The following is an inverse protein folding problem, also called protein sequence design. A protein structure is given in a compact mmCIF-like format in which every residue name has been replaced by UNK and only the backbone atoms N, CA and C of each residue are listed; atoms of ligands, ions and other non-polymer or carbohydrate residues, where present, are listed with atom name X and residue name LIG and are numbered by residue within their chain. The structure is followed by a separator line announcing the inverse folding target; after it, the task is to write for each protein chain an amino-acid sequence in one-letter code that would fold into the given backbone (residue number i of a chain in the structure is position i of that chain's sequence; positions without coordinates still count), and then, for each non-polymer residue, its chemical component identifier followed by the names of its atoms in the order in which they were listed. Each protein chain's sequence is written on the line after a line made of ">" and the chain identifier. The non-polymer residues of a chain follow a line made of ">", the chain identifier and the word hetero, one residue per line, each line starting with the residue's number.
data_IF_724894680493
#
_entry.id   IF_724894680493
#
_cell.length_a   1.000
_cell.length_b   1.000
_cell.length_c   1.000
_cell.angle_alpha   90.00
_cell.angle_beta   90.00
_cell.angle_gamma   90.00
#
_symmetry.space_group_name_H-M   'P 1'
#
loop_
_entity.id
_entity.type
_entity.pdbx_description
1 polymer ?
#
# COMPACT_ATOMS: atom_id res chain seq x y z
N UNK A 1 -8.17 -18.64 1.92
CA UNK A 1 -8.85 -17.88 2.75
C UNK A 1 -8.70 -16.25 2.07
N UNK A 2 -7.42 -15.90 1.28
CA UNK A 2 -7.21 -14.47 0.83
C UNK A 2 -8.45 -14.33 -0.30
N UNK A 3 -8.16 -15.17 -0.96
CA UNK A 3 -9.33 -14.89 -2.20
C UNK A 3 -11.23 -15.25 -2.13
N UNK A 4 -11.25 -15.68 -0.80
CA UNK A 4 -12.49 -15.92 -0.55
C UNK A 4 -12.97 -15.07 0.36
N UNK A 5 -12.07 -13.64 0.95
CA UNK A 5 -12.10 -12.74 2.02
C UNK A 5 -12.01 -12.89 3.28
N UNK A 6 -11.34 -14.20 3.80
CA UNK A 6 -11.33 -14.81 4.95
C UNK A 6 -9.57 -14.02 5.51
N UNK A 7 -9.52 -12.78 5.66
CA UNK A 7 -8.60 -11.89 6.11
C UNK A 7 -9.03 -11.03 7.40
N UNK A 8 -7.89 -10.59 8.03
CA UNK A 8 -8.29 -9.39 8.78
C UNK A 8 -8.31 -8.26 8.15
N UNK A 9 -9.87 -7.51 8.79
CA UNK A 9 -10.12 -6.51 7.59
C UNK A 9 -10.39 -6.56 6.38
N UNK A 10 -10.91 -8.14 6.27
CA UNK A 10 -11.31 -8.41 4.65
C UNK A 10 -13.44 -8.09 4.87
N UNK A 11 -13.55 -8.18 3.40
CA UNK A 11 -12.74 -8.45 2.29
C UNK A 11 -12.51 -7.40 1.50
N UNK A 12 -10.85 -7.56 1.11
CA UNK A 12 -10.04 -6.75 0.49
C UNK A 12 -10.48 -5.89 -0.38
N UNK A 13 -11.64 -6.50 -1.47
CA UNK A 13 -11.75 -5.51 -2.51
C UNK A 13 -13.17 -4.63 -1.99
N UNK A 14 -14.23 -5.24 -1.02
CA UNK A 14 -15.38 -4.59 -0.51
C UNK A 14 -14.20 -3.30 0.10
N UNK A 15 -13.55 -3.33 0.85
CA UNK A 15 -12.44 -2.04 1.57
C UNK A 15 -12.09 -1.30 0.78
N UNK A 16 -11.12 -1.77 -0.92
CA UNK A 16 -10.97 -0.99 -1.43
C UNK A 16 -12.16 0.14 -2.12
N UNK A 17 -12.91 -1.03 -2.88
CA UNK A 17 -13.90 -0.41 -3.32
C UNK A 17 -14.84 0.90 -2.47
N UNK A 18 -15.01 0.26 -1.50
CA UNK A 18 -15.69 1.38 -0.38
C UNK A 18 -14.93 3.07 -0.39
N UNK A 19 -13.92 2.48 0.14
CA UNK A 19 -13.25 4.37 -0.01
C UNK A 19 -12.91 4.55 -1.74
N UNK A 20 -12.50 3.50 -2.57
CA UNK A 20 -12.52 4.47 -3.92
C UNK A 20 -13.75 5.35 -4.37
N UNK A 21 -14.86 4.63 -3.92
CA UNK A 21 -16.46 5.21 -4.01
C UNK A 21 -16.37 6.38 -3.24
N UNK A 22 -15.94 6.50 -1.95
CA UNK A 22 -16.23 7.45 -0.81
C UNK A 22 -14.99 8.55 -1.66
N UNK A 23 -14.02 8.37 -2.11
CA UNK A 23 -13.09 9.67 -2.61
C UNK A 23 -13.37 10.13 -3.96
N UNK A 24 -14.78 9.25 -4.66
CA UNK A 24 -14.70 10.06 -6.21
C UNK A 24 -16.09 10.82 -5.58
N UNK A 25 -16.59 10.54 -4.50
CA UNK A 25 -17.79 11.26 -4.04
C UNK A 25 -17.46 12.61 -2.92
N UNK A 26 -16.64 12.52 -2.38
CA UNK A 26 -15.62 13.13 -1.42
C UNK A 26 -14.35 13.70 -1.83
N UNK A 27 -13.94 13.92 -3.03
CA UNK A 27 -12.67 14.23 -3.46
C UNK A 27 -11.70 15.27 -2.54
N UNK A 28 -12.80 16.24 -2.19
CA UNK A 28 -11.93 17.23 -0.57
C UNK A 28 -11.69 17.03 0.54
N UNK A 29 -12.20 15.76 0.97
CA UNK A 29 -11.86 15.24 2.21
C UNK A 29 -11.33 13.48 2.13
N UNK A 30 -11.52 12.77 1.20
CA UNK A 30 -10.92 11.66 0.87
C UNK A 30 -9.38 11.68 -0.75
N UNK A 31 -8.40 11.70 -0.15
CA UNK A 31 -7.27 11.02 -1.22
C UNK A 31 -7.07 9.82 -1.39
N UNK A 32 -7.43 9.66 -2.43
CA UNK A 32 -7.26 7.89 -2.81
C UNK A 32 -5.68 7.92 -3.39
N UNK A 33 -5.06 6.32 -3.33
CA UNK A 33 -3.70 6.82 -3.75
C UNK A 33 -3.36 5.27 -3.73
N UNK A 34 -2.34 4.92 -4.70
CA UNK A 34 -2.12 3.81 -5.29
C UNK A 34 -0.62 3.12 -4.99
N UNK A 35 -0.31 2.15 -4.30
CA UNK A 35 1.28 2.61 -3.85
C UNK A 35 2.05 2.43 -5.19
N UNK A 36 1.68 1.54 -6.12
CA UNK A 36 2.75 1.59 -7.43
C UNK A 36 2.93 2.89 -7.80
N UNK A 37 1.65 3.46 -8.06
CA UNK A 37 1.68 5.26 -8.53
C UNK A 37 2.85 6.04 -7.81
N UNK A 38 2.15 5.85 -6.82
CA UNK A 38 3.26 6.80 -5.58
C UNK A 38 4.44 6.21 -5.30
N UNK A 39 4.72 4.91 -5.51
CA UNK A 39 6.63 4.52 -6.05
C UNK A 39 7.14 5.16 -7.53
N UNK A 40 6.25 4.88 -8.19
CA UNK A 40 6.61 5.25 -9.92
C UNK A 40 7.15 7.21 -9.94
N UNK A 41 6.31 7.69 -9.47
CA UNK A 41 6.46 9.22 -9.32
C UNK A 41 6.37 9.71 -7.76
N UNK A 42 7.29 9.38 -7.02
CA UNK A 42 7.11 10.05 -5.75
C UNK A 42 6.41 11.68 -5.48
N UNK A 43 7.11 12.38 -6.38
CA UNK A 43 7.44 14.08 -5.98
C UNK A 43 5.90 14.51 -6.90
N UNK A 44 5.28 13.76 -7.74
CA UNK A 44 4.25 14.62 -8.40
C UNK A 44 3.13 14.15 -6.93
N UNK A 45 3.18 12.78 -6.55
CA UNK A 45 2.29 12.63 -5.23
C UNK A 45 2.53 13.16 -3.76
N UNK A 46 3.45 13.72 -3.89
CA UNK A 46 4.18 14.13 -2.41
C UNK A 46 3.04 15.67 -2.70
N UNK A 47 3.35 16.47 -4.01
CA UNK A 47 3.10 17.47 -4.25
C UNK A 47 1.14 17.84 -4.04
N UNK A 48 0.70 16.64 -4.57
CA UNK A 48 -0.65 16.55 -4.61
C UNK A 48 -1.46 15.93 -3.44
N UNK A 49 -0.67 15.39 -2.23
CA UNK A 49 -0.54 15.17 -1.10
C UNK A 49 -0.50 16.50 -0.17
N UNK A 50 0.81 17.75 0.03
CA UNK A 50 0.77 18.79 0.42
C UNK A 50 -0.33 19.52 -0.19
N UNK A 51 -0.98 19.57 -1.57
CA UNK A 51 -2.03 20.39 -1.89
C UNK A 51 -3.56 20.42 -1.28
N UNK A 52 -3.87 18.39 -1.09
CA UNK A 52 -4.72 17.92 -0.45
C UNK A 52 -4.71 18.30 1.21
N UNK A 53 -3.45 18.21 1.66
CA UNK A 53 -3.38 18.78 3.46
C UNK A 53 -3.46 20.65 3.51
N UNK A 54 -4.57 21.36 2.40
CA UNK A 54 -4.16 22.74 2.74
C UNK A 54 -2.47 23.22 2.59
N UNK A 55 -1.38 22.43 2.27
CA UNK A 55 0.10 23.29 2.77
C UNK A 55 0.51 23.13 1.50
N UNK A 56 -0.21 23.56 0.02
CA UNK A 56 0.98 23.30 -0.95
C UNK A 56 2.22 23.77 -0.55
N UNK A 57 3.37 22.78 -1.64
CA UNK A 57 4.79 23.38 -1.76
C UNK A 57 4.74 24.81 -2.90
N UNK A 58 5.69 25.88 -1.95
CA UNK A 58 5.88 27.08 -2.61
C UNK A 58 6.95 26.88 -3.46
N UNK A 59 6.86 27.52 -5.24
CA UNK A 59 7.86 27.79 -6.25
C UNK A 59 9.46 27.73 -5.42
N UNK A 60 9.78 28.21 -4.36
CA UNK A 60 11.06 28.24 -3.75
C UNK A 60 11.14 27.25 -2.86
N UNK A 61 10.58 26.53 -2.25
CA UNK A 61 10.49 25.40 -1.83
C UNK A 61 11.09 23.87 -2.76
N UNK A 62 10.28 24.18 -4.40
CA UNK A 62 10.28 23.38 -5.40
C UNK A 62 11.72 23.44 -5.97
N UNK A 63 12.73 24.88 -5.90
CA UNK A 63 13.60 25.11 -6.22
C UNK A 63 14.44 24.43 -5.22
N UNK A 64 14.49 24.30 -3.81
CA UNK A 64 15.26 23.78 -2.92
C UNK A 64 15.17 22.65 -2.70
N UNK A 65 14.51 22.15 -3.66
CA UNK A 65 14.10 20.36 -3.75
C UNK A 65 13.81 20.19 -1.93
N UNK A 66 12.54 20.51 -2.27
CA UNK A 66 12.14 20.23 -0.36
C UNK A 66 11.67 18.98 -0.62
N UNK A 67 10.87 18.81 -1.85
CA UNK A 67 9.73 17.72 -1.76
C UNK A 67 10.93 16.35 -1.63
N UNK A 68 12.10 16.28 -2.79
CA UNK A 68 13.03 15.69 -3.24
C UNK A 68 13.50 15.41 -1.59
N UNK A 69 14.14 16.12 -0.84
CA UNK A 69 14.37 15.85 0.71
C UNK A 69 13.17 15.52 1.17
N UNK A 70 12.24 15.72 1.34
CA UNK A 70 11.28 14.98 2.17
C UNK A 70 11.61 13.02 1.47
N UNK A 71 10.83 12.98 0.37
CA UNK A 71 10.91 11.62 -0.47
C UNK A 71 12.20 11.00 0.31
N UNK A 72 13.67 11.69 0.98
CA UNK A 72 14.98 10.95 0.63
C UNK A 72 14.52 10.37 2.54
N UNK A 73 14.00 11.37 2.89
CA UNK A 73 13.70 11.19 4.66
C UNK A 73 12.57 9.90 4.77
N UNK A 74 11.46 9.84 4.17
CA UNK A 74 10.80 8.99 4.01
C UNK A 74 11.04 7.93 3.29
N UNK A 75 12.23 7.77 2.32
CA UNK A 75 12.73 6.29 1.40
C UNK A 75 12.40 5.32 2.36
N UNK A 76 12.00 4.14 2.46
CA UNK A 76 11.95 2.90 3.16
C UNK A 76 13.44 2.55 3.45
N UNK A 77 14.87 3.10 2.59
CA UNK A 77 16.22 2.69 3.25
C UNK A 77 16.57 3.67 4.41
N UNK A 78 16.05 4.51 4.39
CA UNK A 78 16.27 5.67 5.38
C UNK A 78 15.33 5.30 6.44
N UNK A 79 13.65 5.02 6.25
CA UNK A 79 13.20 4.61 7.55
C UNK A 79 13.78 3.36 7.85
N UNK A 80 13.82 2.21 7.30
CA UNK A 80 13.94 1.14 7.54
C UNK A 80 15.38 0.99 8.48
N UNK A 81 16.48 1.96 8.25
CA UNK A 81 17.37 2.14 8.67
C UNK A 81 17.94 2.67 10.09
N UNK A 82 16.50 3.03 10.41
CA UNK A 82 16.65 3.96 11.79
C UNK A 82 16.96 3.18 12.71
N UNK A 83 17.53 3.30 14.14
CA UNK A 83 17.21 2.78 15.02
C UNK A 83 16.01 2.16 16.20
N UNK A 84 15.52 3.00 15.53
CA UNK A 84 14.22 3.30 16.53
C UNK A 84 12.92 1.60 15.47
N UNK A 85 12.95 1.33 14.38
CA UNK A 85 12.94 0.46 13.65
C UNK A 85 13.33 -0.82 13.47
N UNK A 86 14.55 -0.50 14.03
CA UNK A 86 15.52 -1.37 13.78
C UNK A 86 15.08 -2.79 14.77
N UNK A 87 15.10 -1.91 16.08
CA UNK A 87 15.19 -3.23 17.33
C UNK A 87 13.81 -2.64 18.26
N UNK A 88 13.53 -3.55 19.14
CA UNK A 88 12.71 -4.10 19.68
C UNK A 88 11.27 -4.49 19.56
N UNK A 89 10.03 -4.04 19.91
CA UNK A 89 8.36 -4.70 19.54
C UNK A 89 7.33 -3.87 20.06
N UNK A 90 6.71 -3.93 18.83
CA UNK A 90 5.78 -3.13 18.62
C UNK A 90 4.43 -3.64 19.62
N UNK A 91 3.50 -3.60 20.70
CA UNK A 91 2.81 -4.35 21.08
C UNK A 91 1.18 -3.29 20.56
N UNK A 92 0.57 -4.51 20.28
CA UNK A 92 -1.14 -4.58 19.61
C UNK A 92 -1.81 -4.66 20.69
N UNK A 93 -2.64 -4.17 21.50
CA UNK A 93 -4.09 -4.76 22.23
C UNK A 93 -4.73 -5.00 21.31
N UNK A 94 -5.96 -6.42 21.26
CA UNK A 94 -6.97 -6.25 20.45
C UNK A 94 -7.70 -6.10 21.95
N UNK A 95 -8.97 -5.21 21.34
CA UNK A 95 -9.90 -4.79 22.36
C UNK A 95 -11.02 -5.90 23.11
N UNK A 96 -10.61 -6.95 22.38
CA UNK A 96 -11.73 -8.43 23.08
C UNK A 96 -10.82 -8.57 24.01
N UNK A 97 -11.99 -8.48 25.70
CA UNK A 97 -11.26 -9.55 26.45
C UNK A 97 -11.71 -10.47 26.43
N UNK A 98 -10.63 -11.40 27.24
CA UNK A 98 -10.59 -12.71 27.32
C UNK A 98 -11.66 -13.26 28.55
N UNK A 99 -12.64 -14.63 28.71
CA UNK A 99 -13.18 -14.97 29.84
C UNK A 99 -12.24 -14.90 30.95
N UNK A 100 -10.58 -14.95 30.75
CA UNK A 100 -10.23 -14.55 32.19
C UNK A 100 -9.78 -12.85 32.34
N UNK A 101 -10.18 -11.98 31.48
CA UNK A 101 -10.25 -10.60 31.80
C UNK A 101 -8.73 -10.10 31.57
N UNK A 102 -8.20 -10.65 30.75
CA UNK A 102 -6.85 -10.50 30.15
C UNK A 102 -7.20 -10.18 28.73
N UNK A 103 -6.05 -9.00 28.45
CA UNK A 103 -6.59 -8.44 27.31
C UNK A 103 -5.51 -9.04 26.14
N UNK A 104 -6.10 -9.48 25.19
CA UNK A 104 -4.55 -10.34 24.08
C UNK A 104 -3.88 -9.36 23.38
N UNK A 105 -2.59 -9.79 23.77
CA UNK A 105 -1.43 -9.01 22.89
C UNK A 105 -0.90 -9.58 21.62
N UNK A 106 -0.42 -8.90 20.90
CA UNK A 106 0.54 -9.15 19.84
C UNK A 106 1.55 -8.01 19.87
N UNK A 107 2.84 -8.98 19.83
CA UNK A 107 3.98 -8.21 19.93
C UNK A 107 4.64 -8.43 18.97
N UNK A 108 5.24 -7.29 17.79
CA UNK A 108 5.76 -7.70 16.77
C UNK A 108 7.27 -6.68 16.41
N UNK A 109 8.00 -7.87 16.15
CA UNK A 109 9.45 -6.94 15.76
C UNK A 109 9.63 -5.78 14.84
N UNK A 110 9.84 -4.69 15.31
CA UNK A 110 9.59 -3.57 14.53
C UNK A 110 10.30 -3.80 12.76
N UNK A 111 11.42 -4.83 13.17
CA UNK A 111 11.70 -4.58 11.78
C UNK A 111 11.37 -5.20 10.70
N UNK A 112 10.65 -6.27 11.14
CA UNK A 112 9.20 -6.85 10.47
C UNK A 112 8.01 -6.15 9.82
N UNK A 113 8.23 -4.72 10.31
CA UNK A 113 7.23 -3.56 9.23
C UNK A 113 8.52 -3.56 8.14
N UNK A 114 9.16 -3.27 7.70
CA UNK A 114 9.95 -2.98 6.78
C UNK A 114 10.80 -4.16 5.83
N UNK A 115 9.93 -5.19 5.22
CA UNK A 115 10.46 -6.01 4.55
C UNK A 115 11.37 -5.78 3.00
N UNK A 116 10.39 -5.75 2.41
CA UNK A 116 11.64 -5.10 1.08
C UNK A 116 11.23 -3.94 0.25
N UNK A 117 9.99 -3.23 -0.13
CA UNK A 117 9.27 -2.34 -0.29
C UNK A 117 9.60 -2.16 -2.01
N UNK A 118 9.35 -3.86 -2.87
CA UNK A 118 9.61 -3.99 -4.09
C UNK A 118 7.70 -4.29 -4.55
N UNK A 119 7.68 -3.69 -5.76
CA UNK A 119 6.56 -3.89 -6.52
C UNK A 119 7.26 -5.51 -7.28
N UNK A 120 5.54 -6.66 -7.69
CA UNK A 120 6.16 -7.51 -8.06
C UNK A 120 7.00 -8.53 -7.57
N UNK A 121 6.96 -8.54 -5.92
CA UNK A 121 7.47 -9.62 -5.61
C UNK A 121 6.88 -10.41 -5.14
N UNK A 122 5.41 -10.42 -5.36
CA UNK A 122 4.78 -11.58 -5.47
C UNK A 122 5.38 -13.04 -6.39
N UNK A 123 5.71 -12.47 -7.49
CA UNK A 123 6.43 -13.49 -8.15
C UNK A 123 7.27 -14.68 -7.88
N UNK A 124 7.58 -14.34 -6.40
CA UNK A 124 8.39 -15.19 -5.89
C UNK A 124 8.15 -15.98 -5.27
N UNK A 125 6.53 -16.11 -4.75
CA UNK A 125 5.80 -16.68 -3.92
C UNK A 125 4.34 -17.38 -5.02
N UNK A 126 3.92 -17.03 -6.03
CA UNK A 126 2.69 -17.78 -6.58
C UNK A 126 3.03 -18.26 -7.54
N UNK A 127 2.50 -19.40 -7.45
CA UNK A 127 2.42 -19.87 -8.97
C UNK A 127 1.37 -19.41 -10.12
N UNK A 128 1.41 -19.99 -11.43
CA UNK A 128 0.93 -19.49 -12.35
C UNK A 128 -0.10 -19.31 -12.06
N UNK A 129 -1.07 -20.49 -11.77
CA UNK A 129 -2.14 -20.69 -11.65
C UNK A 129 -2.80 -20.27 -10.61
N UNK A 130 -2.20 -19.60 -9.26
CA UNK A 130 -2.21 -19.46 -8.05
C UNK A 130 -2.63 -17.44 -8.78
N UNK A 131 -2.04 -17.05 -9.75
CA UNK A 131 -1.72 -15.53 -10.62
C UNK A 131 -3.09 -15.66 -10.88
N UNK A 132 -2.92 -16.20 -12.40
CA UNK A 132 -4.49 -16.50 -12.70
C UNK A 132 -5.89 -16.32 -12.33
N UNK A 133 -5.90 -17.26 -11.16
CA UNK A 133 -7.06 -17.01 -10.11
C UNK A 133 -7.23 -15.22 -9.78
N UNK A 134 -6.17 -15.24 -9.06
CA UNK A 134 -6.15 -13.44 -8.43
C UNK A 134 -6.40 -12.73 -9.50
N UNK A 135 -6.11 -12.72 -11.02
CA UNK A 135 -6.18 -11.87 -12.03
C UNK A 135 -7.79 -12.06 -12.21
N UNK A 136 -8.65 -12.78 -12.31
CA UNK A 136 -9.68 -13.48 -12.76
C UNK A 136 -10.64 -12.52 -11.46
N UNK A 137 -10.40 -12.75 -10.18
CA UNK A 137 -11.17 -12.11 -9.29
C UNK A 137 -10.74 -10.64 -9.34
N UNK A 138 -9.48 -10.19 -9.39
CA UNK A 138 -9.48 -8.76 -9.23
C UNK A 138 -10.10 -8.39 -10.51
N UNK A 139 -10.29 -8.80 -11.55
CA UNK A 139 -11.17 -7.86 -12.80
C UNK A 139 -12.59 -8.52 -12.74
N UNK A 140 -13.28 -9.36 -12.07
CA UNK A 140 -14.12 -9.40 -11.25
C UNK A 140 -15.13 -8.34 -10.50
N UNK A 141 -14.10 -8.27 -9.80
CA UNK A 141 -14.24 -7.49 -8.50
C UNK A 141 -14.15 -5.88 -8.86
N UNK A 142 -13.22 -5.57 -9.51
CA UNK A 142 -13.15 -4.44 -10.38
C UNK A 142 -13.82 -4.00 -11.19
N UNK A 143 -14.56 -4.72 -11.88
CA UNK A 143 -15.81 -4.34 -13.13
C UNK A 143 -16.35 -2.93 -13.23
N UNK A 144 -16.29 -2.33 -14.17
CA UNK A 144 -17.35 -1.19 -13.69
C UNK A 144 -16.89 -0.13 -12.57
N UNK A 145 -15.94 -0.37 -11.63
CA UNK A 145 -15.79 0.59 -11.00
C UNK A 145 -14.81 1.86 -11.18
N UNK A 146 -14.37 1.60 -12.36
CA UNK A 146 -13.35 2.96 -12.98
C UNK A 146 -12.09 2.87 -12.27
N UNK A 147 -11.91 1.79 -10.87
CA UNK A 147 -10.27 1.38 -10.42
C UNK A 147 -9.26 -0.14 -11.24
N UNK A 148 -8.42 0.60 -11.36
CA UNK A 148 -7.41 -0.15 -12.31
C UNK A 148 -6.20 -0.10 -11.81
N UNK A 149 -5.65 -1.49 -11.13
CA UNK A 149 -4.68 -1.33 -10.53
C UNK A 149 -3.41 -1.91 -11.48
N UNK A 150 -2.19 -1.04 -11.60
CA UNK A 150 -0.91 -1.70 -12.29
C UNK A 150 -0.61 -2.87 -12.09
N UNK A 151 -1.61 -4.08 -13.05
CA UNK A 151 -1.48 -4.91 -12.98
C UNK A 151 -0.63 -6.12 -13.80
N UNK A 152 0.67 -6.74 -13.83
CA UNK A 152 1.04 -7.70 -14.86
C UNK A 152 1.57 -6.86 -16.04
N UNK A 153 2.29 -5.92 -16.23
CA UNK A 153 3.23 -5.54 -17.30
C UNK A 153 4.32 -7.07 -17.54
N UNK A 154 3.14 -7.95 -18.48
CA UNK A 154 3.95 -8.75 -19.32
C UNK A 154 2.86 -9.48 -20.17
N UNK A 155 2.13 -8.86 -20.67
CA UNK A 155 1.37 -10.23 -21.57
C UNK A 155 2.32 -11.15 -21.95
N UNK A 156 1.67 -12.55 -21.63
CA UNK A 156 2.13 -13.61 -21.70
C UNK A 156 2.62 -13.95 -23.71
N UNK A 157 3.39 -12.94 -24.20
CA UNK A 157 4.27 -13.09 -25.33
C UNK A 157 5.57 -12.96 -25.20
N UNK A 158 6.09 -13.13 -23.94
CA UNK A 158 7.47 -13.01 -24.34
C UNK A 158 8.48 -13.78 -23.21
N UNK A 159 7.71 -15.23 -23.37
CA UNK A 159 7.93 -16.12 -22.52
C UNK A 159 8.56 -17.56 -23.34
N UNK A 160 8.33 -16.97 -24.79
CA UNK A 160 8.78 -17.94 -25.66
C UNK A 160 9.84 -17.54 -26.76
N UNK A 161 11.23 -16.79 -26.59
CA UNK A 161 11.94 -16.66 -27.19
C UNK A 161 13.07 -16.50 -26.58
N UNK A 162 14.15 -17.33 -26.04
CA UNK A 162 15.46 -17.80 -25.51
C UNK A 162 15.61 -18.88 -25.60
#
# INVERSE_FOLDING_TARGET
>A
MFCQGINEFGPFFDHVLGYWRASQEKSSKILFLQYEDFKEDIDSHLKKLAMFLGVPFTNEEEKQEVVEEIAKICSFENMKDLEVNKKGEQTFRYPQETFSGKTKTIEILREAFFRKAKTGDWSNYLTPSMVERLEKLIQEKLENSGLTFKLFSKTSKDITST
#
